data_IF_562231884370
#
_entry.id   IF_562231884370
#
_cell.length_a   1.000
_cell.length_b   1.000
_cell.length_c   1.000
_cell.angle_alpha   90.00
_cell.angle_beta   90.00
_cell.angle_gamma   90.00
#
_symmetry.space_group_name_H-M   'P 1'
#
loop_
_entity.id
_entity.type
_entity.pdbx_description
1 polymer ?
#
# COMPACT_ATOMS: atom_id res chain seq x y z
N UNK A 1 -1.75 -14.75 20.96
CA UNK A 1 -2.73 -13.73 21.09
C UNK A 1 -2.98 -13.67 20.18
N UNK A 2 -4.91 -13.30 19.61
CA UNK A 2 -4.98 -13.50 17.93
C UNK A 2 -4.59 -11.72 17.81
N UNK A 3 -4.12 -11.99 15.95
CA UNK A 3 -4.15 -10.61 15.46
C UNK A 3 -5.53 -9.53 15.90
N UNK A 4 -4.93 -8.41 16.44
CA UNK A 4 -5.84 -7.36 16.35
C UNK A 4 -6.47 -6.95 14.97
N UNK A 5 -7.95 -6.16 14.88
CA UNK A 5 -8.61 -6.18 13.60
C UNK A 5 -7.36 -4.99 12.71
N UNK A 6 -6.27 -4.56 13.85
CA UNK A 6 -5.91 -3.12 12.95
C UNK A 6 -4.59 -3.86 12.57
N UNK A 7 -4.00 -4.95 13.19
CA UNK A 7 -3.22 -5.97 12.45
C UNK A 7 -3.25 -6.46 10.93
N UNK A 8 -4.45 -6.55 11.05
CA UNK A 8 -5.07 -7.03 9.70
C UNK A 8 -4.83 -6.42 8.60
N UNK A 9 -5.61 -5.17 8.89
CA UNK A 9 -5.51 -4.00 8.21
C UNK A 9 -4.05 -3.85 7.91
N UNK A 10 -3.30 -3.18 8.38
CA UNK A 10 -1.93 -3.14 8.23
C UNK A 10 -1.28 -4.52 7.37
N UNK A 11 -1.34 -5.61 7.81
CA UNK A 11 -1.02 -6.78 6.81
C UNK A 11 -1.85 -6.57 5.25
N UNK A 12 -3.32 -6.28 5.19
CA UNK A 12 -4.12 -5.63 3.57
C UNK A 12 -3.37 -4.93 3.13
N UNK A 13 -2.75 -3.53 3.77
CA UNK A 13 -2.22 -2.65 3.37
C UNK A 13 -0.37 -2.82 2.63
N UNK A 14 -0.06 -3.30 3.38
CA UNK A 14 1.57 -3.92 2.95
C UNK A 14 1.61 -5.38 1.44
N UNK A 15 0.60 -5.72 1.97
CA UNK A 15 0.00 -6.65 0.29
C UNK A 15 -0.08 -5.87 -0.72
N UNK A 16 -1.11 -5.21 -0.59
CA UNK A 16 -1.26 -3.96 -1.36
C UNK A 16 -0.06 -3.39 -1.88
N UNK A 17 0.53 -2.80 -1.16
CA UNK A 17 1.50 -2.13 -1.31
C UNK A 17 2.71 -2.57 -2.27
N UNK A 18 2.94 -4.08 -1.60
CA UNK A 18 3.61 -4.99 -2.50
C UNK A 18 3.53 -5.64 -4.11
N UNK A 19 1.92 -5.72 -3.78
CA UNK A 19 1.41 -6.06 -5.22
C UNK A 19 1.26 -4.80 -6.37
N UNK A 20 0.89 -3.24 -5.93
CA UNK A 20 1.09 -2.25 -7.11
C UNK A 20 2.87 -1.98 -6.88
N UNK A 21 3.45 -2.10 -6.55
CA UNK A 21 4.96 -2.11 -6.56
C UNK A 21 5.38 -3.03 -7.68
N UNK A 22 4.80 -4.43 -7.56
CA UNK A 22 5.16 -5.60 -9.02
C UNK A 22 4.61 -4.65 -10.20
N UNK A 23 3.31 -4.37 -9.67
CA UNK A 23 2.60 -4.24 -11.27
C UNK A 23 3.48 -2.85 -11.95
N UNK A 24 3.77 -2.07 -10.81
CA UNK A 24 3.60 -0.55 -11.49
C UNK A 24 5.27 -0.72 -12.50
N UNK A 25 6.20 -1.82 -11.98
CA UNK A 25 7.21 -1.78 -12.40
C UNK A 25 7.05 -2.57 -14.34
N UNK A 26 6.31 -3.04 -14.12
CA UNK A 26 5.87 -3.74 -15.42
C UNK A 26 5.15 -2.95 -16.81
N UNK A 27 4.73 -1.93 -15.76
CA UNK A 27 4.08 -0.75 -17.15
C UNK A 27 5.00 0.03 -17.39
N UNK A 28 5.11 0.42 -18.81
CA UNK A 28 6.18 1.42 -19.10
C UNK A 28 5.97 2.69 -18.43
N UNK A 29 6.55 3.71 -18.32
CA UNK A 29 6.53 5.29 -18.04
C UNK A 29 5.98 5.64 -18.61
N UNK A 30 5.26 6.91 -18.50
CA UNK A 30 4.38 7.60 -19.55
C UNK A 30 3.01 7.61 -19.58
N UNK A 31 2.60 6.03 -19.74
CA UNK A 31 1.30 5.32 -20.20
C UNK A 31 0.27 6.19 -19.03
N UNK A 32 -0.89 6.64 -19.34
CA UNK A 32 -2.15 6.82 -18.30
C UNK A 32 -2.39 5.86 -17.22
N UNK A 33 -2.76 4.41 -17.80
CA UNK A 33 -2.39 3.04 -16.54
C UNK A 33 -1.29 3.09 -15.79
N UNK A 34 -0.24 3.48 -15.94
CA UNK A 34 0.91 3.54 -14.92
C UNK A 34 0.86 5.02 -13.79
N UNK A 35 0.10 6.01 -14.52
CA UNK A 35 0.09 7.01 -13.65
C UNK A 35 -1.74 7.02 -12.43
N UNK A 36 -2.33 6.04 -12.53
CA UNK A 36 -3.12 5.49 -11.92
C UNK A 36 -2.92 4.44 -11.01
N UNK A 37 -2.05 3.43 -11.18
CA UNK A 37 -1.07 3.03 -10.20
C UNK A 37 0.08 3.54 -9.65
N UNK A 38 0.33 4.40 -9.79
CA UNK A 38 1.31 5.34 -8.92
C UNK A 38 0.47 6.01 -7.89
N UNK A 39 -0.76 6.20 -8.80
CA UNK A 39 -1.25 7.74 -7.01
C UNK A 39 -2.14 6.26 -6.04
N UNK A 40 -2.47 4.98 -6.69
CA UNK A 40 -2.83 3.98 -5.19
C UNK A 40 -1.14 3.51 -4.52
N UNK A 41 -0.42 3.31 -5.45
CA UNK A 41 0.68 2.96 -4.72
C UNK A 41 1.12 4.22 -3.45
N UNK A 42 0.99 5.28 -3.98
CA UNK A 42 1.40 6.64 -2.96
C UNK A 42 0.18 6.42 -1.58
N UNK A 43 -0.61 6.11 -2.25
CA UNK A 43 -2.09 6.04 -1.46
C UNK A 43 -1.92 5.05 0.44
N UNK A 44 -1.70 3.61 -0.74
CA UNK A 44 -1.12 2.71 0.34
C UNK A 44 0.18 3.08 1.05
N UNK A 45 0.95 3.96 0.72
CA UNK A 45 2.10 4.01 1.60
C UNK A 45 1.72 4.89 2.69
N UNK A 46 0.65 6.20 2.36
CA UNK A 46 0.21 7.07 3.40
C UNK A 46 -0.28 6.33 4.20
N UNK A 47 -1.46 5.35 3.73
CA UNK A 47 -1.87 4.59 4.89
C UNK A 47 -1.13 3.85 5.75
N UNK A 48 0.23 2.88 5.07
CA UNK A 48 0.78 2.35 5.95
C UNK A 48 1.79 3.06 7.14
N UNK A 49 1.95 4.55 6.22
CA UNK A 49 2.19 5.09 8.09
C UNK A 49 1.51 5.69 8.65
N UNK A 50 0.36 5.81 8.65
CA UNK A 50 -0.52 6.56 9.10
C UNK A 50 -0.78 5.27 10.19
N UNK A 51 -1.18 3.99 9.65
CA UNK A 51 -1.78 2.73 10.78
C UNK A 51 -0.61 2.66 11.84
N UNK A 52 0.57 2.59 11.05
CA UNK A 52 2.06 2.19 12.00
C UNK A 52 1.96 3.64 13.37
N UNK A 53 1.57 4.24 12.51
CA UNK A 53 1.04 5.81 13.91
C UNK A 53 0.76 5.27 15.03
N UNK A 54 -0.09 5.15 14.39
CA UNK A 54 -1.52 4.32 15.48
C UNK A 54 -1.43 3.27 16.24
N UNK A 55 -0.48 2.39 15.72
CA UNK A 55 -0.15 1.17 16.78
C UNK A 55 0.53 0.89 17.00
N UNK A 56 1.64 2.33 17.45
CA UNK A 56 3.09 2.63 18.35
C UNK A 56 2.07 3.78 19.49
N UNK A 57 0.83 4.38 18.96
CA UNK A 57 0.45 4.69 20.06
C UNK A 57 -0.15 4.27 21.22
#
# INVERSE_FOLDING_TARGET
MPLTELDRTIESVLLSERLWKKTVIRIPRGTVVRKSFDAKLRYARYLKKKLIKQHKK
#
